data_IF_687079214055
#
_entry.id   IF_687079214055
#
_cell.length_a   1.000
_cell.length_b   1.000
_cell.length_c   1.000
_cell.angle_alpha   90.00
_cell.angle_beta   90.00
_cell.angle_gamma   90.00
#
_symmetry.space_group_name_H-M   'P 1'
#
loop_
_entity.id
_entity.type
_entity.pdbx_description
1 polymer ?
#
# COMPACT_ATOMS: atom_id res chain seq x y z
N UNK A 1 -3.94 -2.73 -20.21
CA UNK A 1 -5.09 -2.73 -20.33
C UNK A 1 -5.38 -1.15 -20.40
N UNK A 2 -6.20 -0.44 -21.66
CA UNK A 2 -6.70 0.31 -21.70
C UNK A 2 -7.72 0.58 -20.82
N UNK A 3 -7.46 1.16 -19.75
CA UNK A 3 -9.00 1.55 -19.28
C UNK A 3 -9.86 2.50 -20.40
N UNK A 4 -11.66 2.17 -19.77
CA UNK A 4 -12.66 2.86 -20.73
C UNK A 4 -12.77 4.19 -20.95
N UNK A 5 -12.71 4.68 -19.51
CA UNK A 5 -12.46 6.15 -19.51
C UNK A 5 -10.98 6.89 -19.22
N UNK A 6 -10.39 7.88 -19.82
CA UNK A 6 -9.16 8.74 -19.68
C UNK A 6 -9.35 9.23 -18.39
N UNK A 7 -8.16 9.44 -17.89
CA UNK A 7 -8.05 10.39 -16.49
C UNK A 7 -8.89 11.50 -16.25
N UNK A 8 -8.90 12.30 -17.38
CA UNK A 8 -9.18 13.84 -17.15
C UNK A 8 -11.00 13.77 -17.32
N UNK A 9 -11.38 12.77 -17.82
CA UNK A 9 -13.35 12.22 -18.11
C UNK A 9 -13.46 12.08 -16.65
N UNK A 10 -12.35 11.29 -16.09
CA UNK A 10 -12.97 10.46 -14.19
C UNK A 10 -13.16 11.80 -13.32
N UNK A 11 -11.98 12.78 -13.75
CA UNK A 11 -11.80 13.85 -12.57
C UNK A 11 -12.37 15.13 -13.11
N UNK A 12 -13.32 15.08 -14.11
CA UNK A 12 -13.81 16.08 -14.45
C UNK A 12 -15.70 15.72 -14.14
N UNK A 13 -15.95 14.58 -14.15
CA UNK A 13 -17.08 13.73 -13.63
C UNK A 13 -16.97 14.04 -12.00
N UNK A 14 -15.96 13.55 -11.31
CA UNK A 14 -15.67 13.29 -9.99
C UNK A 14 -15.91 15.08 -9.19
N UNK A 15 -14.87 16.11 -10.08
CA UNK A 15 -14.67 17.11 -9.69
C UNK A 15 -16.18 18.06 -9.80
N UNK A 16 -17.04 18.09 -10.97
CA UNK A 16 -18.33 18.72 -11.17
C UNK A 16 -19.19 18.02 -10.25
N UNK A 17 -19.07 17.13 -9.25
CA UNK A 17 -20.28 16.26 -8.71
C UNK A 17 -19.40 16.78 -7.15
N UNK A 18 -18.31 17.74 -7.31
CA UNK A 18 -17.84 18.02 -5.56
C UNK A 18 -17.80 16.63 -4.62
N UNK A 19 -17.24 15.32 -5.56
CA UNK A 19 -17.01 14.50 -4.93
C UNK A 19 -15.32 14.12 -4.17
N UNK A 20 -14.59 14.89 -4.78
CA UNK A 20 -13.03 15.03 -4.49
C UNK A 20 -13.04 15.10 -3.22
N UNK A 21 -12.30 14.40 -2.18
CA UNK A 21 -11.71 15.16 -0.70
C UNK A 21 -10.99 16.73 -1.67
N UNK A 22 -11.17 17.77 -1.30
CA UNK A 22 -10.29 19.02 -1.48
C UNK A 22 -8.62 18.83 -0.72
N UNK A 23 -8.17 18.65 -1.56
CA UNK A 23 -6.61 18.72 -1.49
C UNK A 23 -5.80 19.86 -1.13
N UNK A 24 -5.31 20.12 -0.36
CA UNK A 24 -4.10 21.43 0.10
C UNK A 24 -3.65 21.62 -1.60
N UNK A 25 -3.74 22.50 -2.26
CA UNK A 25 -3.06 22.85 -3.68
C UNK A 25 -1.71 22.54 -3.26
N UNK A 26 -0.77 22.94 -1.89
CA UNK A 26 0.43 22.94 -1.64
C UNK A 26 0.26 21.49 -0.89
N UNK A 27 0.70 20.05 -1.25
CA UNK A 27 1.17 19.12 -0.87
C UNK A 27 2.98 19.24 -0.20
N UNK A 28 3.75 20.37 -0.53
CA UNK A 28 5.11 20.55 -0.18
C UNK A 28 4.94 20.91 1.11
N UNK A 29 3.72 21.29 1.69
CA UNK A 29 3.46 21.71 3.65
C UNK A 29 3.88 20.44 3.82
N UNK A 30 3.36 19.38 3.55
CA UNK A 30 3.25 17.69 3.99
C UNK A 30 4.70 17.34 4.14
N UNK A 31 5.67 18.03 4.49
CA UNK A 31 7.19 17.58 4.23
C UNK A 31 7.59 17.16 5.42
N UNK A 32 7.10 15.59 5.67
CA UNK A 32 7.54 14.03 6.47
C UNK A 32 8.16 13.58 4.71
N UNK A 33 9.22 13.56 4.77
CA UNK A 33 9.91 13.08 3.74
C UNK A 33 9.78 11.12 3.77
N UNK A 34 8.54 10.90 3.35
CA UNK A 34 8.31 9.64 3.05
C UNK A 34 8.92 8.55 2.18
N UNK A 35 9.69 9.65 1.63
CA UNK A 35 10.96 9.04 0.19
C UNK A 35 12.10 9.82 0.98
N UNK A 36 13.18 8.94 0.85
CA UNK A 36 14.50 9.84 1.32
C UNK A 36 14.61 10.81 0.07
N UNK A 37 15.53 11.57 0.37
CA UNK A 37 16.02 12.75 -0.68
C UNK A 37 16.78 11.99 -1.63
N UNK A 38 17.56 11.09 -1.62
CA UNK A 38 18.70 10.63 -2.04
C UNK A 38 17.59 9.54 -3.24
N UNK A 39 16.86 9.11 -3.13
CA UNK A 39 16.04 8.42 -3.97
C UNK A 39 15.59 8.95 -4.95
N UNK A 40 15.65 8.58 -6.42
CA UNK A 40 15.12 9.22 -7.32
C UNK A 40 14.04 8.48 -7.76
N UNK A 41 12.85 9.07 -7.68
CA UNK A 41 11.20 7.97 -7.49
C UNK A 41 10.35 9.32 -8.45
N UNK A 42 9.67 8.70 -9.69
CA UNK A 42 9.11 9.20 -10.37
C UNK A 42 8.26 10.16 -9.62
N UNK A 43 7.92 11.60 -9.89
CA UNK A 43 7.17 12.40 -9.05
C UNK A 43 5.56 12.13 -9.25
N UNK A 44 5.23 12.02 -10.01
CA UNK A 44 3.73 11.66 -9.89
C UNK A 44 3.64 10.68 -9.53
N UNK A 45 4.50 9.43 -8.90
CA UNK A 45 4.36 8.46 -8.10
C UNK A 45 4.00 9.22 -6.57
N UNK A 46 5.23 10.06 -6.54
CA UNK A 46 5.40 10.46 -5.04
C UNK A 46 4.01 11.28 -4.31
N UNK A 47 3.60 12.17 -5.81
CA UNK A 47 2.48 12.67 -5.26
C UNK A 47 1.01 11.79 -5.04
N UNK A 48 0.89 10.97 -5.67
CA UNK A 48 0.05 9.97 -5.10
C UNK A 48 0.23 9.48 -3.99
N UNK A 49 1.26 8.83 -3.35
CA UNK A 49 1.52 8.62 -2.63
C UNK A 49 1.34 9.27 -1.22
N UNK A 50 1.50 10.69 -1.60
CA UNK A 50 1.27 11.56 -0.83
C UNK A 50 -0.05 11.97 -0.79
N UNK A 51 -0.50 12.32 -1.64
CA UNK A 51 -2.17 12.39 -1.72
C UNK A 51 -2.98 11.22 -0.69
N UNK A 52 -2.59 9.86 -1.08
CA UNK A 52 -2.93 8.79 -0.31
C UNK A 52 -2.83 8.85 1.04
N UNK A 53 -2.05 9.09 1.14
CA UNK A 53 -1.26 9.28 3.11
C UNK A 53 -2.19 10.44 3.48
N UNK A 54 -2.32 11.44 3.04
CA UNK A 54 -2.97 12.72 3.50
C UNK A 54 -4.57 12.08 3.64
N UNK A 55 -5.24 11.68 2.67
CA UNK A 55 -6.66 11.15 2.66
C UNK A 55 -6.59 10.10 3.46
N UNK A 56 -5.87 9.21 4.23
CA UNK A 56 -5.67 8.16 4.95
C UNK A 56 -6.09 8.73 6.51
N UNK A 57 -4.59 10.11 6.65
CA UNK A 57 -5.07 11.17 7.76
C UNK A 57 -6.12 11.64 7.86
N UNK A 58 -6.78 12.05 7.22
CA UNK A 58 -8.41 12.84 7.02
C UNK A 58 -9.40 11.91 7.83
N UNK A 59 -9.26 10.76 6.95
CA UNK A 59 -9.99 9.56 7.17
C UNK A 59 -9.79 8.96 9.15
N UNK A 60 -9.26 8.64 9.17
CA UNK A 60 -8.45 8.68 10.47
C UNK A 60 -9.03 9.18 11.87
N UNK A 61 -8.44 10.88 11.25
CA UNK A 61 -9.19 11.76 12.08
C UNK A 61 -11.22 11.66 12.30
N UNK A 62 -11.46 11.71 11.12
CA UNK A 62 -13.01 11.94 11.31
C UNK A 62 -13.42 10.55 12.00
N UNK A 63 -12.65 9.49 11.57
CA UNK A 63 -13.13 8.14 12.80
C UNK A 63 -13.28 8.49 13.99
N UNK A 64 -11.93 9.60 14.89
CA UNK A 64 -11.88 9.89 15.87
C UNK A 64 -12.84 10.94 16.34
N UNK A 65 -13.49 11.48 15.30
CA UNK A 65 -14.18 12.91 15.54
C UNK A 65 -13.50 14.49 15.63
N UNK A 66 -12.37 14.07 14.96
CA UNK A 66 -11.16 15.70 15.09
C UNK A 66 -11.28 16.11 13.40
N UNK A 67 -12.08 15.40 12.43
CA UNK A 67 -12.47 16.12 11.53
C UNK A 67 -14.03 15.71 10.61
N UNK A 68 -14.53 16.47 10.26
CA UNK A 68 -15.82 16.58 9.28
C UNK A 68 -15.77 14.88 9.05
N UNK A 69 -17.02 13.81 9.48
CA UNK A 69 -17.43 12.69 8.68
C UNK A 69 -17.64 12.71 7.11
N UNK A 70 -16.44 12.33 6.45
CA UNK A 70 -16.97 12.14 4.97
C UNK A 70 -18.13 11.06 4.36
N UNK A 71 -18.38 11.63 3.10
CA UNK A 71 -20.02 10.73 3.12
C UNK A 71 -19.46 9.62 2.03
N UNK A 72 -19.85 8.72 1.69
CA UNK A 72 -19.91 7.61 1.24
C UNK A 72 -19.00 7.89 -0.33
N UNK A 73 -20.04 8.49 -0.79
CA UNK A 73 -19.54 8.85 -2.19
C UNK A 73 -18.09 9.53 -2.39
N UNK A 74 -17.82 10.48 -1.59
CA UNK A 74 -16.95 11.13 -1.56
C UNK A 74 -15.54 10.33 -1.54
N UNK A 75 -15.55 9.45 -0.66
CA UNK A 75 -14.93 8.78 -0.05
C UNK A 75 -14.57 7.73 -1.35
N UNK A 76 -15.44 6.99 -1.75
CA UNK A 76 -15.47 5.76 -3.07
C UNK A 76 -14.78 6.79 -4.01
N UNK A 77 -15.65 7.69 -4.86
CA UNK A 77 -14.74 8.99 -5.84
C UNK A 77 -13.73 9.13 -6.14
N UNK A 78 -12.85 9.51 -4.46
CA UNK A 78 -11.36 9.81 -4.38
C UNK A 78 -10.74 8.64 -4.48
N UNK A 79 -11.16 7.72 -3.98
CA UNK A 79 -10.22 6.09 -4.42
C UNK A 79 -10.25 5.79 -5.75
N UNK A 80 -11.75 5.94 -6.58
CA UNK A 80 -11.81 5.79 -7.84
C UNK A 80 -10.84 6.49 -8.65
N UNK A 81 -10.73 7.94 -8.17
CA UNK A 81 -9.78 8.67 -9.01
C UNK A 81 -8.33 8.59 -8.75
N UNK A 82 -7.69 8.14 -7.66
CA UNK A 82 -6.32 7.34 -7.19
C UNK A 82 -6.24 6.51 -7.99
N UNK A 83 -6.80 5.48 -8.25
CA UNK A 83 -6.71 4.23 -9.04
C UNK A 83 -6.97 4.51 -10.25
N UNK A 84 -7.42 5.55 -11.09
CA UNK A 84 -7.04 5.69 -12.66
C UNK A 84 -6.02 6.67 -12.56
N UNK A 85 -5.23 7.23 -11.48
CA UNK A 85 -4.20 8.43 -11.88
C UNK A 85 -3.21 7.30 -11.61
N UNK A 86 -2.92 6.63 -10.42
CA UNK A 86 -2.09 5.03 -10.48
C UNK A 86 -2.01 4.60 -11.92
N UNK A 87 -3.00 3.91 -12.36
CA UNK A 87 -3.57 3.41 -13.70
C UNK A 87 -2.45 4.12 -14.53
N UNK A 88 -2.99 5.15 -15.23
CA UNK A 88 -2.08 5.95 -16.19
C UNK A 88 -0.80 6.06 -15.75
N UNK A 89 0.03 6.06 -14.63
CA UNK A 89 1.40 5.63 -14.22
C UNK A 89 2.01 4.61 -14.84
N UNK A 90 1.35 3.49 -15.22
CA UNK A 90 2.33 2.50 -15.71
C UNK A 90 2.79 2.52 -16.66
N UNK A 91 2.09 2.78 -17.70
CA UNK A 91 2.99 2.59 -19.19
C UNK A 91 4.32 3.52 -18.93
N UNK A 92 4.36 4.21 -18.11
CA UNK A 92 5.72 5.16 -17.25
C UNK A 92 6.76 4.45 -16.81
N UNK A 93 5.72 4.18 -15.64
CA UNK A 93 6.99 2.84 -15.16
C UNK A 93 7.39 2.02 -15.82
N UNK A 94 6.59 1.22 -16.86
CA UNK A 94 7.35 -0.02 -17.32
C UNK A 94 8.29 0.92 -18.41
N UNK A 95 7.86 1.80 -18.94
CA UNK A 95 9.20 2.41 -20.20
C UNK A 95 10.31 2.26 -19.46
N UNK A 96 10.38 3.46 -18.14
CA UNK A 96 11.12 3.74 -16.94
C UNK A 96 12.40 2.38 -16.62
N UNK A 97 11.78 1.69 -16.06
CA UNK A 97 12.10 0.46 -15.31
C UNK A 97 12.37 -1.02 -15.83
N UNK A 98 12.04 -0.76 -17.02
CA UNK A 98 11.92 -1.79 -18.03
C UNK A 98 11.35 -2.97 -17.59
N UNK A 99 10.17 -3.29 -16.86
CA UNK A 99 9.18 -4.19 -16.66
C UNK A 99 8.79 -5.12 -17.50
N UNK A 100 9.16 -6.40 -17.54
CA UNK A 100 9.22 -6.93 -18.30
C UNK A 100 8.43 -8.24 -17.98
N UNK A 101 6.89 -7.83 -18.80
CA UNK A 101 5.67 -8.45 -17.89
C UNK A 101 5.89 -10.33 -18.29
N UNK A 102 6.69 -10.77 -18.48
CA UNK A 102 7.26 -12.02 -18.97
C UNK A 102 6.86 -12.64 -17.55
N UNK A 103 7.28 -11.79 -16.20
CA UNK A 103 7.59 -12.29 -14.91
C UNK A 103 6.29 -12.19 -13.85
N UNK A 104 5.12 -11.65 -14.36
CA UNK A 104 4.04 -11.79 -13.33
C UNK A 104 3.10 -13.09 -13.80
N UNK A 105 3.76 -14.02 -14.67
CA UNK A 105 3.48 -15.79 -14.32
C UNK A 105 4.52 -16.29 -13.67
N UNK A 106 3.94 -17.34 -13.18
CA UNK A 106 4.81 -17.92 -12.30
C UNK A 106 6.35 -18.53 -12.69
N UNK A 107 7.45 -17.39 -12.64
CA UNK A 107 8.33 -17.88 -12.28
C UNK A 107 8.88 -18.85 -11.81
N UNK A 108 9.14 -20.10 -11.75
CA UNK A 108 9.99 -21.08 -10.55
C UNK A 108 11.23 -20.70 -10.92
N UNK A 109 11.71 -19.95 -9.88
CA UNK A 109 13.27 -20.00 -9.19
C UNK A 109 14.04 -18.99 -10.86
N UNK A 110 13.52 -17.41 -10.72
CA UNK A 110 15.01 -16.78 -11.44
C UNK A 110 15.27 -16.02 -10.65
N UNK A 111 16.53 -16.22 -9.48
CA UNK A 111 17.16 -15.39 -7.96
C UNK A 111 18.28 -14.63 -9.12
N UNK A 112 17.80 -13.49 -10.28
CA UNK A 112 18.81 -13.27 -11.44
C UNK A 112 18.94 -11.71 -11.32
N UNK A 113 18.08 -10.66 -10.94
CA UNK A 113 17.88 -9.30 -10.59
C UNK A 113 17.59 -8.70 -9.69
N UNK A 114 18.38 -8.62 -8.46
CA UNK A 114 18.19 -7.59 -7.72
C UNK A 114 18.54 -6.14 -8.32
N UNK A 115 17.50 -5.62 -8.59
CA UNK A 115 17.43 -3.84 -9.01
C UNK A 115 17.66 -3.08 -8.04
N UNK A 116 18.72 -3.38 -7.27
CA UNK A 116 19.06 -2.21 -6.28
C UNK A 116 18.55 -0.79 -6.56
N UNK A 117 18.16 -0.19 -6.45
CA UNK A 117 17.78 1.11 -6.93
C UNK A 117 16.38 1.80 -6.88
N UNK A 118 16.25 3.05 -7.33
CA UNK A 118 14.95 3.83 -7.69
C UNK A 118 13.99 3.05 -8.62
N UNK A 119 13.96 2.11 -9.07
CA UNK A 119 13.37 1.46 -10.08
C UNK A 119 12.60 0.41 -9.17
N UNK A 120 13.33 -0.79 -7.85
CA UNK A 120 12.36 -1.06 -6.75
C UNK A 120 11.88 -0.49 -5.81
N UNK A 121 12.01 1.10 -5.64
CA UNK A 121 11.00 1.62 -5.00
C UNK A 121 9.92 2.43 -5.44
N UNK A 122 9.95 2.79 -7.06
CA UNK A 122 9.25 2.85 -7.36
C UNK A 122 8.15 1.79 -7.71
N UNK A 123 8.11 0.61 -8.10
CA UNK A 123 7.54 -0.52 -7.93
C UNK A 123 6.80 -0.74 -6.57
N UNK A 124 7.62 -0.79 -5.37
CA UNK A 124 6.90 -0.89 -4.41
C UNK A 124 6.10 -0.13 -4.13
N UNK A 125 6.43 1.21 -3.81
CA UNK A 125 5.16 2.29 -3.97
C UNK A 125 4.31 1.71 -4.92
N UNK A 126 4.43 1.75 -5.99
CA UNK A 126 3.00 1.28 -7.06
C UNK A 126 2.11 0.43 -6.24
N UNK A 127 3.10 -1.04 -5.80
CA UNK A 127 2.04 -2.00 -5.52
C UNK A 127 1.49 -1.79 -4.01
N UNK A 128 2.35 -1.06 -2.93
CA UNK A 128 1.76 -1.02 -1.77
C UNK A 128 0.39 -0.01 -2.23
N UNK A 129 0.53 1.14 -2.79
CA UNK A 129 -1.00 1.86 -3.19
C UNK A 129 -1.67 1.36 -4.33
N UNK A 130 -1.28 0.32 -4.71
CA UNK A 130 -2.61 -0.49 -5.60
C UNK A 130 -3.38 -1.60 -4.40
N UNK A 131 -2.56 -2.21 -3.55
CA UNK A 131 -3.06 -2.86 -2.46
C UNK A 131 -3.88 -2.16 -1.68
N UNK A 132 -3.31 -0.68 -0.74
CA UNK A 132 -3.95 0.32 -0.46
C UNK A 132 -5.33 0.35 -1.31
N UNK A 133 -5.53 1.06 -2.34
CA UNK A 133 -6.91 1.46 -3.15
C UNK A 133 -7.73 0.09 -2.60
N UNK A 134 -7.69 -0.78 -3.29
CA UNK A 134 -8.13 -1.87 -3.23
C UNK A 134 -8.76 -2.40 -2.19
N UNK A 135 -7.75 -2.35 -0.73
CA UNK A 135 -8.36 -2.35 0.74
C UNK A 135 -9.68 -1.48 0.56
N UNK A 136 -9.30 -0.58 0.23
CA UNK A 136 -10.68 0.36 0.77
C UNK A 136 -11.43 0.15 -0.09
N UNK A 137 -11.61 0.39 -1.51
CA UNK A 137 -12.72 -0.30 -2.43
C UNK A 137 -13.31 -1.58 -2.03
N UNK A 138 -12.41 -2.48 -1.53
CA UNK A 138 -13.19 -3.69 -1.06
C UNK A 138 -13.64 -3.22 0.82
N UNK A 139 -13.64 -2.99 1.38
CA UNK A 139 -13.68 -2.56 2.81
C UNK A 139 -14.66 -1.85 2.91
N UNK A 140 -15.71 -0.78 1.89
CA UNK A 140 -16.40 0.83 2.04
C UNK A 140 -17.76 -0.57 1.83
N UNK A 141 -18.01 -1.71 1.84
CA UNK A 141 -19.44 -3.20 1.48
C UNK A 141 -19.71 -3.11 0.08
N UNK A 142 -18.31 -3.13 -0.57
CA UNK A 142 -18.67 -3.51 -1.66
C UNK A 142 -18.44 -4.94 -1.59
N UNK A 143 -19.17 -5.80 -1.57
CA UNK A 143 -19.79 -6.97 -1.62
C UNK A 143 -18.56 -7.56 -2.34
N UNK A 144 -18.20 -9.21 -1.82
CA UNK A 144 -17.07 -10.45 -2.43
C UNK A 144 -17.27 -9.81 -4.11
N UNK A 145 -16.40 -8.92 -4.05
CA UNK A 145 -15.49 -8.81 -5.54
C UNK A 145 -14.75 -10.56 -5.96
N UNK A 146 -15.65 -10.79 -7.18
CA UNK A 146 -15.11 -11.55 -7.87
C UNK A 146 -13.87 -11.81 -7.81
N UNK A 147 -13.21 -12.62 -7.45
CA UNK A 147 -11.80 -12.93 -6.86
C UNK A 147 -11.12 -12.98 -8.83
N UNK A 148 -11.60 -12.95 -9.61
CA UNK A 148 -10.74 -13.16 -10.89
C UNK A 148 -10.40 -12.15 -11.23
N UNK A 149 -11.04 -10.70 -11.04
CA UNK A 149 -9.96 -9.72 -11.68
C UNK A 149 -9.00 -8.83 -10.60
N UNK A 150 -8.80 -9.60 -9.53
CA UNK A 150 -8.03 -9.27 -7.99
C UNK A 150 -6.92 -10.54 -8.04
N UNK A 151 -6.54 -11.38 -8.43
CA UNK A 151 -5.38 -12.27 -8.68
C UNK A 151 -4.47 -11.62 -9.06
N UNK A 152 -4.24 -10.72 -10.13
CA UNK A 152 -3.17 -9.78 -10.37
C UNK A 152 -3.65 -8.62 -8.97
N UNK A 153 -3.97 -8.26 -8.48
CA UNK A 153 -3.29 -7.61 -7.12
C UNK A 153 -2.93 -8.56 -5.98
N UNK A 154 -3.54 -9.97 -5.88
CA UNK A 154 -2.58 -11.00 -4.71
C UNK A 154 -1.59 -11.39 -5.58
N UNK A 155 -1.38 -11.33 -6.73
CA UNK A 155 0.26 -11.58 -6.90
C UNK A 155 0.98 -10.52 -7.30
N UNK A 156 0.56 -9.35 -7.21
CA UNK A 156 1.34 -7.79 -6.88
C UNK A 156 1.39 -8.23 -5.19
N UNK A 157 0.72 -7.96 -4.25
CA UNK A 157 0.95 -8.38 -3.14
C UNK A 157 1.83 -9.53 -2.72
N UNK A 158 1.69 -10.33 -3.36
CA UNK A 158 2.92 -11.44 -3.00
C UNK A 158 4.18 -11.34 -3.75
N UNK A 159 4.37 -10.54 -5.13
CA UNK A 159 5.88 -9.84 -5.30
C UNK A 159 6.24 -9.25 -4.59
N UNK A 160 5.40 -7.83 -4.03
CA UNK A 160 6.21 -7.05 -2.96
C UNK A 160 6.74 -7.86 -1.71
N UNK A 161 6.21 -9.47 -1.47
CA UNK A 161 6.29 -10.01 -0.06
C UNK A 161 8.11 -10.85 -0.60
N UNK A 162 7.98 -10.94 -2.22
CA UNK A 162 9.15 -12.18 -2.41
C UNK A 162 10.40 -10.97 -2.66
N UNK A 163 10.15 -9.32 -3.47
CA UNK A 163 10.94 -8.43 -3.70
C UNK A 163 12.03 -8.03 -2.29
N UNK A 164 11.62 -7.72 -1.37
CA UNK A 164 12.14 -7.40 0.03
C UNK A 164 13.49 -7.75 0.54
N UNK A 165 14.62 -8.05 -0.35
CA UNK A 165 16.14 -8.74 0.03
C UNK A 165 17.17 -6.96 -0.59
N UNK A 166 17.11 -6.47 0.03
CA UNK A 166 18.41 -5.96 0.58
C UNK A 166 17.41 -4.74 1.39
N UNK A 167 18.62 -3.76 1.87
CA UNK A 167 19.32 -2.91 2.97
C UNK A 167 19.15 -1.53 3.69
N UNK A 168 18.17 -0.96 3.79
CA UNK A 168 18.06 0.39 4.84
C UNK A 168 16.78 0.34 5.44
N UNK A 169 16.46 1.02 6.94
CA UNK A 169 15.51 1.68 7.11
C UNK A 169 14.15 2.00 6.98
N UNK A 170 13.88 2.96 5.41
CA UNK A 170 13.17 3.36 5.27
C UNK A 170 12.53 2.26 4.03
N UNK A 171 13.53 1.41 3.89
CA UNK A 171 12.67 -0.05 2.99
C UNK A 171 11.70 -0.75 3.58
N UNK A 172 12.39 -0.76 4.78
CA UNK A 172 11.91 -2.11 6.07
C UNK A 172 10.42 -1.52 6.30
N UNK A 173 10.27 0.09 6.61
CA UNK A 173 8.84 0.80 6.78
C UNK A 173 7.80 0.59 5.48
N UNK A 174 8.76 0.84 4.68
CA UNK A 174 7.48 0.46 3.45
C UNK A 174 6.94 -1.04 2.75
N UNK A 175 7.60 -2.10 3.44
CA UNK A 175 7.99 -3.47 3.17
C UNK A 175 7.00 -3.77 4.41
N UNK A 176 6.93 -3.50 5.43
CA UNK A 176 6.09 -3.65 6.86
C UNK A 176 4.64 -2.84 6.01
N UNK A 177 4.65 -1.79 5.80
CA UNK A 177 3.72 -0.89 5.08
C UNK A 177 2.50 -1.87 4.14
N UNK A 178 2.93 -2.09 3.16
CA UNK A 178 2.91 -2.82 1.94
C UNK A 178 1.94 -4.65 2.74
N UNK A 179 3.06 -5.08 3.23
CA UNK A 179 2.73 -6.06 3.67
C UNK A 179 1.19 -6.30 4.52
N UNK A 180 1.49 -5.22 5.75
CA UNK A 180 0.14 -5.30 6.08
C UNK A 180 -1.20 -4.66 5.65
N UNK A 181 -0.98 -3.79 4.88
CA UNK A 181 -1.87 -3.25 3.98
C UNK A 181 -2.58 -4.57 2.59
N UNK A 182 -1.34 -5.09 2.16
CA UNK A 182 -1.51 -6.25 1.20
C UNK A 182 -2.80 -7.68 2.10
N UNK A 183 -2.15 -7.82 3.07
CA UNK A 183 -3.24 -8.53 4.05
C UNK A 183 -4.38 -8.08 4.05
N UNK A 184 -4.45 -6.59 4.45
CA UNK A 184 -5.67 -5.74 4.91
C UNK A 184 -6.74 -6.08 2.96
N UNK A 185 -5.78 -6.17 2.29
CA UNK A 185 -7.15 -5.76 1.08
C UNK A 185 -7.37 -7.77 0.44
N UNK A 186 -6.03 -8.24 0.96
CA UNK A 186 -6.27 -9.68 0.38
C UNK A 186 -7.14 -10.71 1.39
N UNK A 187 -7.45 -10.28 2.58
CA UNK A 187 -7.65 -11.27 3.88
C UNK A 187 -9.33 -11.52 4.50
N UNK A 188 -10.37 -12.03 4.27
CA UNK A 188 -10.99 -12.29 4.45
C UNK A 188 -11.03 -12.49 5.73
N UNK A 189 -10.86 -13.75 6.48
CA UNK A 189 -10.95 -13.78 8.19
C UNK A 189 -9.12 -14.15 8.38
N UNK A 190 -8.78 -13.83 9.52
CA UNK A 190 -7.71 -14.23 10.19
C UNK A 190 -6.74 -15.50 10.05
N UNK A 191 -7.47 -16.47 9.52
CA UNK A 191 -6.98 -17.93 8.80
C UNK A 191 -6.59 -18.26 7.59
N UNK A 192 -7.21 -17.05 6.72
CA UNK A 192 -6.65 -16.93 5.68
C UNK A 192 -5.17 -15.86 5.46
N UNK A 193 -4.88 -15.34 6.81
CA UNK A 193 -3.48 -14.76 6.26
C UNK A 193 -2.30 -16.20 5.71
N UNK A 194 -1.71 -15.84 4.72
CA UNK A 194 -0.81 -16.73 4.27
C UNK A 194 0.77 -16.82 5.21
N UNK A 195 1.08 -17.77 5.21
CA UNK A 195 2.37 -17.69 6.04
C UNK A 195 3.70 -16.96 5.54
N UNK A 196 3.88 -17.13 4.26
CA UNK A 196 5.24 -15.82 3.66
C UNK A 196 4.33 -14.68 4.43
N UNK A 197 3.27 -14.24 4.36
CA UNK A 197 3.17 -12.53 5.20
C UNK A 197 3.67 -12.43 6.69
N UNK A 198 3.21 -13.50 7.34
CA UNK A 198 3.74 -13.80 8.80
C UNK A 198 5.54 -13.80 8.76
N UNK A 199 5.62 -14.69 8.31
CA UNK A 199 7.79 -14.39 8.06
C UNK A 199 7.82 -12.98 7.86
N UNK A 200 7.27 -12.60 6.74
CA UNK A 200 7.89 -11.20 6.42
C UNK A 200 7.54 -10.19 7.41
N UNK A 201 6.51 -9.60 7.46
CA UNK A 201 6.06 -8.96 9.10
C UNK A 201 6.95 -9.23 10.16
N UNK A 202 7.73 -10.53 10.42
CA UNK A 202 8.31 -10.29 11.40
C UNK A 202 9.37 -10.22 11.25
N UNK A 203 10.25 -10.77 9.80
CA UNK A 203 11.54 -10.18 9.48
C UNK A 203 11.23 -8.57 9.64
N UNK A 204 10.61 -7.26 9.15
CA UNK A 204 10.17 -6.22 9.53
C UNK A 204 10.38 -5.67 10.74
N UNK A 205 9.08 -6.25 11.51
CA UNK A 205 9.40 -5.92 12.74
C UNK A 205 10.65 -6.18 13.51
N UNK A 206 11.64 -7.17 13.72
CA UNK A 206 12.75 -7.34 14.26
C UNK A 206 14.19 -6.48 13.68
N UNK A 207 13.60 -6.07 11.90
CA UNK A 207 14.64 -5.25 11.59
C UNK A 207 14.14 -3.91 11.66
N UNK A 208 13.21 -3.19 12.32
CA UNK A 208 13.13 -2.06 12.66
C UNK A 208 12.84 -2.22 14.66
N UNK A 209 12.87 -3.22 15.32
CA UNK A 209 13.18 -3.07 16.67
C UNK A 209 11.63 -3.04 17.41
N UNK A 210 10.39 -3.32 16.52
CA UNK A 210 9.46 -2.93 17.35
C UNK A 210 8.85 -3.69 18.25
N UNK A 211 8.65 -3.33 19.17
CA UNK A 211 8.46 -4.65 20.40
C UNK A 211 6.67 -4.04 20.56
N UNK A 212 6.16 -3.47 20.70
CA UNK A 212 4.58 -3.56 21.02
C UNK A 212 3.58 -3.13 19.19
N UNK A 213 2.85 -3.18 19.06
CA UNK A 213 1.48 -3.30 18.12
C UNK A 213 1.62 -1.90 17.71
N UNK A 214 1.47 -0.98 18.88
CA UNK A 214 1.54 0.55 19.02
C UNK A 214 2.74 1.35 18.22
N UNK A 215 3.83 0.19 18.34
CA UNK A 215 4.81 1.14 17.59
C UNK A 215 4.81 0.56 16.21
N UNK A 216 4.17 -0.57 15.76
CA UNK A 216 3.89 -0.77 14.29
C UNK A 216 3.20 0.47 13.54
N UNK A 217 1.81 0.74 14.78
CA UNK A 217 0.65 1.39 14.09
C UNK A 217 1.58 2.69 14.12
N UNK A 218 1.97 3.33 14.83
CA UNK A 218 3.14 4.73 14.51
C UNK A 218 4.09 5.06 13.56
N UNK A 219 4.66 3.59 12.55
CA UNK A 219 5.06 2.88 11.43
C UNK A 219 4.28 3.36 10.35
N UNK A 220 3.56 2.75 10.55
CA UNK A 220 1.95 2.57 9.63
C UNK A 220 1.69 3.70 9.49
N UNK A 221 1.17 4.37 10.53
CA UNK A 221 0.63 5.62 10.09
C UNK A 221 1.28 6.83 9.74
N UNK A 222 2.83 6.47 9.04
CA UNK A 222 3.52 7.50 8.16
C UNK A 222 3.04 7.31 6.67
N UNK A 223 2.18 6.08 6.10
CA UNK A 223 2.11 5.79 5.09
C UNK A 223 0.50 5.81 4.87
N UNK A 224 -0.17 5.28 3.84
CA UNK A 224 -1.61 5.50 3.59
C UNK A 224 -1.87 4.05 4.41
N UNK A 225 -2.71 4.50 5.50
CA UNK A 225 -3.09 3.62 6.25
C UNK A 225 -4.69 4.44 6.85
N UNK A 226 -5.70 3.32 7.27
CA UNK A 226 -6.65 3.88 7.28
C UNK A 226 -7.24 2.95 9.01
N UNK A 227 -7.21 3.21 10.16
CA UNK A 227 -7.11 2.69 10.90
C UNK A 227 -8.56 1.84 11.47
N UNK A 228 -9.63 2.47 11.25
CA UNK A 228 -10.91 1.66 11.02
C UNK A 228 -11.21 0.75 10.03
N UNK A 229 -10.32 0.54 9.01
CA UNK A 229 -10.37 -0.46 7.85
C UNK A 229 -9.05 -1.84 7.83
N UNK A 230 -8.13 -1.17 8.42
CA UNK A 230 -7.05 -1.96 8.65
C UNK A 230 -6.37 -2.58 9.77
N UNK A 231 -6.86 -1.61 10.93
CA UNK A 231 -6.70 -1.88 12.58
C UNK A 231 -6.64 -3.16 12.67
N UNK A 232 -7.83 -4.14 12.52
CA UNK A 232 -7.96 -5.27 13.25
C UNK A 232 -7.68 -6.11 12.51
N UNK A 233 -7.28 -6.58 11.00
CA UNK A 233 -6.85 -7.28 10.20
C UNK A 233 -5.26 -6.89 10.40
N UNK A 234 -4.77 -6.26 10.52
CA UNK A 234 -2.93 -5.79 11.25
C UNK A 234 -2.74 -6.26 12.69
N UNK A 235 -3.80 -6.32 13.83
CA UNK A 235 -3.46 -6.59 14.63
C UNK A 235 -3.37 -7.93 14.69
N UNK A 236 -4.39 -8.51 14.14
CA UNK A 236 -3.99 -10.20 13.77
C UNK A 236 -2.54 -10.72 13.01
N UNK A 237 -2.09 -10.04 11.91
CA UNK A 237 -0.60 -10.11 11.43
C UNK A 237 0.37 -9.93 12.55
N UNK A 238 0.22 -8.70 13.34
CA UNK A 238 0.79 -8.63 14.34
C UNK A 238 0.95 -9.63 15.47
N UNK A 239 0.26 -10.26 15.56
CA UNK A 239 -0.18 -11.44 17.49
C UNK A 239 0.28 -12.71 16.33
N UNK A 240 0.12 -12.82 15.61
CA UNK A 240 1.12 -13.69 14.73
C UNK A 240 2.25 -13.77 14.45
N UNK A 241 3.26 -12.53 14.29
CA UNK A 241 4.32 -12.70 13.53
C UNK A 241 4.90 -12.11 15.45
N UNK A 242 4.32 -11.53 15.83
CA UNK A 242 5.51 -11.19 17.40
C UNK A 242 5.39 -12.84 18.13
N UNK A 243 4.79 -13.78 17.57
CA UNK A 243 4.53 -14.95 18.59
C UNK A 243 5.72 -15.76 17.92
N UNK A 244 6.05 -15.32 16.56
CA UNK A 244 7.29 -15.81 16.00
C UNK A 244 8.64 -15.62 16.52
N UNK A 245 8.93 -14.13 16.87
CA UNK A 245 9.54 -13.25 17.31
C UNK A 245 10.37 -13.99 18.40
N UNK A 246 9.74 -14.08 19.46
CA UNK A 246 9.77 -14.88 20.88
C UNK A 246 10.22 -16.34 20.65
N UNK A 247 9.99 -17.37 19.72
CA UNK A 247 10.47 -18.69 19.37
C UNK A 247 12.13 -18.27 19.02
N UNK A 248 12.45 -17.26 18.56
CA UNK A 248 13.47 -17.42 17.77
C UNK A 248 14.76 -17.03 18.91
N UNK A 249 14.73 -16.49 20.08
CA UNK A 249 15.54 -16.42 21.19
C UNK A 249 16.30 -17.58 21.79
N UNK A 250 17.51 -18.00 21.47
CA UNK A 250 17.90 -19.40 21.86
C UNK A 250 18.17 -19.02 23.18
N UNK A 251 17.45 -20.06 23.89
CA UNK A 251 17.52 -20.21 25.36
C UNK A 251 19.23 -20.70 25.70
N UNK A 252 19.91 -19.46 26.22
CA UNK A 252 21.17 -19.78 26.57
C UNK A 252 21.84 -20.34 27.49
#
# INVERSE_FOLDING_TARGET
MPTRFAVQDVERVIAGNGIVLSLPDDLSTLSESLVPSSLVVYPALVALLRQATHISRLLNGASRGTHQKLNSLQVHGTFVLLGYRLQALLPLLRARNRWNTAQLLPATLTTGYCTDGPAAAEEAIYLGLTAFIVSVLRGGGCGKMNSGPLSWVCDAARSVGRMSIMRNSWEWESVLWMTFVGVAALVYHESDIEEWAVTKAAECVAALGLVAWEDAVNVLGRWPWIDALHGKRGLGLWERCSALSLHSVPVV
#
